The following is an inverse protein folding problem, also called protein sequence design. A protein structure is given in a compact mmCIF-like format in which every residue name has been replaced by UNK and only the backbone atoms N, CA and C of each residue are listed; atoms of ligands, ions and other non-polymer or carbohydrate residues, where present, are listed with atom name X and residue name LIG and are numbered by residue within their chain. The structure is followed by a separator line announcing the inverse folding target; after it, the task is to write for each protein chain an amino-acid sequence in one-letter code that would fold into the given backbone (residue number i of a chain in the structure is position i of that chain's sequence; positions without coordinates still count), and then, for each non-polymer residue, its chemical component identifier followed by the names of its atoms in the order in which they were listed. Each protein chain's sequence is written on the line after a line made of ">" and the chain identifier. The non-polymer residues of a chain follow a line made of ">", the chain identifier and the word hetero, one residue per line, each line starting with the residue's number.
data_IF_354610770927
#
_entry.id   IF_354610770927
#
_cell.length_a   1.000
_cell.length_b   1.000
_cell.length_c   1.000
_cell.angle_alpha   90.00
_cell.angle_beta   90.00
_cell.angle_gamma   90.00
#
_symmetry.space_group_name_H-M   'P 1'
#
loop_
_entity.id
_entity.type
_entity.pdbx_description
1 polymer ?
#
# COMPACT_ATOMS: atom_id res chain seq x y z
N UNK A 1 -45.28 3.40 -14.95
CA UNK A 1 -44.67 2.03 -15.39
C UNK A 1 -43.39 2.71 -16.49
N UNK A 2 -42.15 1.68 -16.80
CA UNK A 2 -41.22 1.81 -17.14
C UNK A 2 -40.21 3.01 -17.59
N UNK A 3 -39.34 2.85 -16.70
CA UNK A 3 -37.94 2.47 -16.87
C UNK A 3 -37.15 2.49 -15.91
N UNK A 4 -36.96 1.11 -15.27
CA UNK A 4 -36.15 0.48 -14.40
C UNK A 4 -35.70 -0.70 -14.55
N UNK A 5 -34.39 -0.93 -15.71
CA UNK A 5 -33.46 -2.09 -16.03
C UNK A 5 -32.74 -1.87 -16.48
N UNK A 6 -31.29 -2.64 -15.09
CA UNK A 6 -30.25 -2.43 -15.80
C UNK A 6 -28.83 -1.75 -14.84
N UNK A 7 -29.42 -2.22 -13.54
CA UNK A 7 -27.74 -1.85 -12.61
C UNK A 7 -27.90 -2.93 -11.42
N UNK A 8 -27.77 -4.27 -12.78
CA UNK A 8 -26.76 -5.56 -11.91
C UNK A 8 -25.78 -5.66 -12.41
N UNK A 9 -24.89 -4.87 -11.46
CA UNK A 9 -23.44 -4.91 -11.22
C UNK A 9 -23.24 -5.17 -10.01
N UNK A 10 -23.15 -6.61 -9.48
CA UNK A 10 -22.78 -7.09 -8.26
C UNK A 10 -21.02 -6.89 -8.07
N UNK A 11 -21.21 -5.74 -7.58
CA UNK A 11 -19.96 -5.26 -6.79
C UNK A 11 -19.33 -6.75 -5.70
N UNK A 12 -18.80 -7.75 -6.61
CA UNK A 12 -17.68 -8.72 -6.37
C UNK A 12 -16.29 -8.00 -5.41
N UNK A 13 -17.30 -8.43 -4.50
CA UNK A 13 -15.97 -8.17 -3.30
C UNK A 13 -14.27 -8.81 -4.02
N UNK A 14 -13.86 -7.78 -4.42
CA UNK A 14 -12.33 -7.70 -3.67
C UNK A 14 -11.65 -5.86 -3.79
N UNK A 15 -12.19 -5.25 -2.68
CA UNK A 15 -11.43 -4.01 -2.63
C UNK A 15 -9.88 -4.59 -2.90
N UNK A 16 -9.39 -3.20 -4.08
CA UNK A 16 -7.56 -3.51 -4.17
C UNK A 16 -7.29 -3.82 -5.36
N UNK A 17 -7.99 -4.92 -6.08
CA UNK A 17 -7.06 -5.58 -7.07
C UNK A 17 -7.43 -5.16 -9.09
N UNK A 18 -6.87 -4.94 -9.46
CA UNK A 18 -7.28 -4.15 -10.85
C UNK A 18 -7.38 -5.66 -11.66
N UNK A 19 -8.34 -5.73 -12.68
CA UNK A 19 -7.69 -7.24 -13.45
C UNK A 19 -6.02 -7.41 -13.90
N UNK A 20 -5.55 -8.51 -14.07
CA UNK A 20 -4.36 -9.23 -14.02
C UNK A 20 -4.64 -8.54 -15.65
N UNK A 21 -3.77 -7.61 -16.38
CA UNK A 21 -3.44 -7.53 -17.63
C UNK A 21 -1.64 -7.91 -18.21
N UNK A 22 -1.04 -8.66 -17.35
CA UNK A 22 -0.08 -9.40 -17.69
C UNK A 22 1.05 -8.96 -18.37
N UNK A 23 1.71 -9.81 -19.26
CA UNK A 23 2.41 -9.67 -20.52
C UNK A 23 2.04 -9.33 -21.75
N UNK A 24 0.64 -8.67 -21.41
CA UNK A 24 -0.13 -7.85 -22.28
C UNK A 24 -0.15 -6.09 -22.01
N UNK A 25 0.23 -5.81 -20.77
CA UNK A 25 0.10 -4.26 -20.22
C UNK A 25 0.89 -3.70 -21.08
N UNK A 26 0.68 -2.60 -21.63
CA UNK A 26 1.21 -1.29 -22.77
C UNK A 26 1.27 -0.34 -21.83
N UNK A 27 0.96 -0.22 -21.01
CA UNK A 27 1.40 1.00 -20.00
C UNK A 27 3.04 0.32 -19.66
N UNK A 28 3.03 -1.04 -18.97
CA UNK A 28 4.56 -1.46 -18.39
C UNK A 28 5.73 -1.52 -19.92
N UNK A 29 5.12 -1.87 -20.59
CA UNK A 29 6.07 -1.79 -21.89
C UNK A 29 6.33 -0.40 -22.50
N UNK A 30 5.57 0.56 -22.73
CA UNK A 30 5.52 1.82 -23.06
C UNK A 30 6.24 2.94 -21.85
N UNK A 31 5.85 2.39 -20.66
CA UNK A 31 7.22 3.01 -20.04
C UNK A 31 8.45 2.59 -19.71
N UNK A 32 8.78 1.41 -20.22
CA UNK A 32 9.51 0.18 -20.58
C UNK A 32 10.57 1.21 -21.56
N UNK A 33 10.13 1.58 -22.14
CA UNK A 33 10.46 2.13 -23.64
C UNK A 33 11.45 3.66 -23.20
N UNK A 34 10.34 4.27 -22.58
CA UNK A 34 10.80 5.70 -21.78
C UNK A 34 12.01 5.36 -21.03
N UNK A 35 11.88 4.99 -19.99
CA UNK A 35 12.75 4.37 -18.79
C UNK A 35 14.34 3.86 -19.63
N UNK A 36 14.08 3.07 -20.86
CA UNK A 36 15.12 3.10 -21.76
C UNK A 36 15.91 3.63 -22.13
N UNK A 37 15.50 5.16 -22.58
CA UNK A 37 15.96 6.24 -23.28
C UNK A 37 16.53 6.82 -22.23
N UNK A 38 16.03 7.18 -21.04
CA UNK A 38 16.85 7.40 -19.64
C UNK A 38 17.87 7.23 -19.68
N UNK A 39 18.05 5.52 -19.41
CA UNK A 39 19.09 4.46 -19.15
C UNK A 39 20.85 5.09 -20.57
N UNK A 40 19.85 5.03 -22.05
CA UNK A 40 20.98 5.10 -23.01
C UNK A 40 21.15 6.50 -23.72
N UNK A 41 20.22 7.51 -22.53
CA UNK A 41 20.94 9.09 -22.94
C UNK A 41 21.63 9.39 -21.49
N UNK A 42 21.63 8.87 -20.63
CA UNK A 42 22.13 8.99 -18.96
C UNK A 42 21.12 10.64 -18.73
N UNK A 43 20.18 10.47 -19.04
CA UNK A 43 18.92 11.53 -18.17
C UNK A 43 19.62 12.16 -16.95
N UNK A 44 20.01 12.83 -16.61
CA UNK A 44 20.35 13.75 -15.58
C UNK A 44 19.02 15.18 -15.04
N UNK A 45 18.56 16.10 -16.14
CA UNK A 45 17.93 16.86 -15.79
C UNK A 45 16.44 16.79 -16.27
N UNK A 46 15.69 17.37 -15.78
CA UNK A 46 14.44 17.21 -15.57
C UNK A 46 13.81 17.51 -17.04
N UNK A 47 14.43 18.49 -17.48
CA UNK A 47 14.09 19.25 -19.09
C UNK A 47 13.83 17.54 -20.04
N UNK A 48 15.28 17.01 -20.18
CA UNK A 48 14.94 15.97 -20.96
C UNK A 48 14.53 14.56 -20.49
N UNK A 49 14.11 14.64 -19.24
CA UNK A 49 13.37 13.80 -18.23
C UNK A 49 11.78 13.48 -18.45
N UNK A 50 11.15 15.24 -18.84
CA UNK A 50 9.73 15.10 -19.17
C UNK A 50 9.63 15.06 -20.51
N UNK A 51 10.34 15.59 -21.48
CA UNK A 51 10.32 15.17 -22.84
C UNK A 51 10.22 14.17 -23.44
N UNK A 52 10.48 12.78 -22.54
CA UNK A 52 10.30 11.54 -22.74
C UNK A 52 8.39 11.10 -22.70
N UNK A 53 7.77 12.39 -22.48
CA UNK A 53 6.32 11.78 -22.72
C UNK A 53 5.52 11.19 -21.40
N UNK A 54 6.36 10.71 -20.57
CA UNK A 54 5.61 9.65 -19.60
C UNK A 54 4.75 9.42 -18.78
N UNK A 55 4.67 11.41 -18.36
CA UNK A 55 2.75 11.36 -18.28
C UNK A 55 1.68 11.48 -19.20
N UNK A 56 1.95 11.26 -20.17
CA UNK A 56 1.02 10.77 -21.41
C UNK A 56 1.25 9.97 -21.55
N UNK A 57 1.78 8.95 -21.56
CA UNK A 57 1.78 7.51 -21.20
C UNK A 57 0.46 7.27 -20.38
N UNK A 58 1.39 7.54 -19.25
CA UNK A 58 0.53 7.05 -18.20
C UNK A 58 -1.18 7.17 -18.15
N UNK A 59 -1.30 8.67 -18.60
CA UNK A 59 -2.90 9.43 -18.54
C UNK A 59 -3.26 8.29 -19.88
N UNK A 60 -2.77 8.16 -21.00
CA UNK A 60 -2.98 7.21 -22.05
C UNK A 60 -3.94 5.94 -21.60
N UNK A 61 -3.12 5.03 -20.83
CA UNK A 61 -3.33 3.83 -20.13
C UNK A 61 -4.13 3.59 -19.20
N UNK A 62 -3.74 4.74 -17.96
CA UNK A 62 -4.48 4.90 -16.66
C UNK A 62 -5.33 5.88 -16.39
N UNK A 63 -5.22 6.92 -17.39
CA UNK A 63 -6.24 7.94 -17.50
C UNK A 63 -6.33 9.03 -16.13
N UNK A 64 -5.28 8.83 -15.47
CA UNK A 64 -4.36 9.65 -14.38
C UNK A 64 -3.23 10.78 -14.62
N UNK A 65 -3.81 11.75 -14.57
CA UNK A 65 -2.78 12.88 -15.11
C UNK A 65 -1.65 13.19 -14.02
N UNK A 66 -0.49 12.33 -14.15
CA UNK A 66 0.80 12.39 -13.40
C UNK A 66 2.14 13.40 -14.42
N UNK A 67 2.46 14.25 -13.41
CA UNK A 67 3.28 15.21 -13.56
C UNK A 67 4.70 14.41 -13.19
N UNK A 68 5.42 13.58 -13.98
CA UNK A 68 6.58 13.59 -13.18
C UNK A 68 7.70 14.55 -12.68
N UNK A 69 8.37 14.27 -11.94
CA UNK A 69 9.73 15.01 -11.17
C UNK A 69 10.85 14.10 -11.34
N UNK A 70 11.93 14.85 -11.75
CA UNK A 70 13.14 13.97 -11.20
C UNK A 70 13.91 14.81 -10.43
N UNK A 71 14.46 14.01 -9.25
CA UNK A 71 15.14 14.23 -8.15
C UNK A 71 16.42 14.28 -8.82
N UNK A 72 16.86 15.30 -8.66
CA UNK A 72 18.55 15.60 -9.04
C UNK A 72 19.15 15.43 -7.83
N UNK A 73 19.12 15.19 -6.68
CA UNK A 73 19.97 15.10 -5.35
C UNK A 73 20.60 13.32 -5.82
N UNK A 74 22.21 13.42 -5.92
CA UNK A 74 23.39 13.01 -5.98
C UNK A 74 22.89 11.25 -5.08
N UNK A 75 22.43 10.41 -6.59
CA UNK A 75 22.53 9.11 -6.05
C UNK A 75 21.42 8.56 -4.90
N UNK A 76 20.66 9.49 -4.93
CA UNK A 76 18.68 9.01 -4.68
C UNK A 76 18.39 7.80 -5.17
N UNK A 77 18.10 6.82 -4.86
CA UNK A 77 17.64 5.17 -5.32
C UNK A 77 16.39 5.52 -4.46
N UNK A 78 15.34 5.73 -5.53
CA UNK A 78 13.95 6.21 -4.69
C UNK A 78 12.95 6.78 -5.89
N UNK A 79 12.26 6.43 -5.70
CA UNK A 79 10.68 6.99 -5.77
C UNK A 79 9.74 7.24 -5.03
N UNK A 80 8.69 8.18 -5.42
CA UNK A 80 7.25 8.55 -4.98
C UNK A 80 6.74 9.29 -4.87
N UNK A 81 4.86 8.57 -4.59
CA UNK A 81 3.92 9.61 -5.28
C UNK A 81 3.60 10.44 -3.98
N UNK A 82 3.23 11.61 -5.07
CA UNK A 82 2.61 12.92 -3.93
C UNK A 82 1.68 12.96 -4.21
N UNK A 83 0.23 11.91 -4.01
CA UNK A 83 -1.03 12.73 -4.00
C UNK A 83 -1.56 13.97 -3.46
N UNK A 84 -2.06 14.91 -4.19
CA UNK A 84 -2.93 15.81 -3.79
C UNK A 84 -3.58 15.64 -3.04
N UNK A 85 -3.32 16.33 -1.90
CA UNK A 85 -4.16 16.82 -0.41
C UNK A 85 -4.97 18.16 -0.57
N UNK A 86 -6.46 17.01 -1.19
CA UNK A 86 -7.50 18.22 -1.58
C UNK A 86 -7.73 18.83 0.09
N UNK A 87 -8.21 18.09 1.45
CA UNK A 87 -8.46 18.83 2.28
C UNK A 87 -6.95 18.93 3.32
N UNK A 88 -6.65 19.93 3.96
CA UNK A 88 -5.77 19.57 5.04
C UNK A 88 -5.95 19.16 6.33
N UNK A 89 -7.25 19.68 6.75
CA UNK A 89 -7.91 19.33 7.92
C UNK A 89 -8.66 17.70 7.49
N UNK A 90 -8.72 16.96 6.37
CA UNK A 90 -8.98 15.96 6.47
C UNK A 90 -8.60 15.02 7.49
N UNK A 91 -9.62 14.30 8.18
CA UNK A 91 -9.15 12.99 9.17
C UNK A 91 -7.75 12.16 8.75
N UNK A 92 -7.56 11.85 7.21
CA UNK A 92 -6.57 11.19 6.52
C UNK A 92 -5.32 12.27 6.65
N UNK A 93 -5.15 13.48 6.50
CA UNK A 93 -4.33 14.04 6.53
C UNK A 93 -3.59 14.68 8.17
N UNK A 94 -4.65 14.59 9.27
CA UNK A 94 -4.14 14.63 10.65
C UNK A 94 -3.82 13.14 10.81
N UNK A 95 -4.08 11.99 10.38
CA UNK A 95 -3.09 10.85 10.32
C UNK A 95 -1.75 11.25 10.21
N UNK A 96 -1.69 11.24 8.73
CA UNK A 96 -0.28 12.00 8.32
C UNK A 96 0.65 13.13 9.10
N UNK A 97 -0.67 13.67 9.48
CA UNK A 97 0.37 14.90 10.60
C UNK A 97 1.47 14.25 11.62
N UNK A 98 0.33 13.11 12.65
CA UNK A 98 0.90 12.50 13.46
C UNK A 98 1.86 11.62 13.27
N UNK A 99 1.89 11.28 12.00
CA UNK A 99 3.15 10.41 11.25
C UNK A 99 4.47 11.31 10.70
N UNK A 100 4.51 12.57 11.22
CA UNK A 100 5.41 13.28 10.79
C UNK A 100 5.46 14.73 9.46
N UNK A 101 4.58 14.22 9.01
CA UNK A 101 4.25 14.26 7.36
C UNK A 101 3.99 15.74 7.60
N UNK A 102 3.76 16.92 8.67
CA UNK A 102 3.20 17.91 8.69
C UNK A 102 3.65 19.06 8.31
N UNK A 103 4.91 19.10 7.86
CA UNK A 103 5.36 19.73 6.78
C UNK A 103 5.09 19.92 5.36
N UNK A 104 5.19 18.59 4.97
CA UNK A 104 4.73 18.21 3.61
C UNK A 104 3.28 18.26 3.12
N UNK A 105 2.49 17.90 4.53
CA UNK A 105 0.83 18.85 4.04
C UNK A 105 0.65 20.48 4.15
N UNK A 106 1.06 20.50 4.92
CA UNK A 106 0.85 22.42 4.85
C UNK A 106 1.77 23.01 3.45
N UNK A 107 3.07 22.61 2.59
CA UNK A 107 3.18 22.74 1.40
C UNK A 107 2.31 22.11 0.41
N UNK A 108 2.13 21.00 0.73
CA UNK A 108 1.23 19.88 -0.51
C UNK A 108 -0.56 20.03 -0.84
N UNK A 109 -0.99 20.78 0.65
CA UNK A 109 -2.07 20.92 0.22
C UNK A 109 -2.84 22.27 -0.64
N UNK A 110 -3.65 21.52 -1.53
CA UNK A 110 -4.10 22.05 -2.66
C UNK A 110 -4.70 23.52 -2.58
N UNK A 111 -4.61 24.31 -3.06
CA UNK A 111 -5.49 26.07 -2.56
C UNK A 111 -6.93 25.48 -3.17
N UNK A 112 -7.58 26.53 -2.98
CA UNK A 112 -9.28 26.48 -3.19
C UNK A 112 -9.25 26.75 -5.04
N UNK A 113 -8.38 27.76 -4.76
CA UNK A 113 -8.27 27.93 -6.32
C UNK A 113 -8.25 26.73 -7.57
N UNK A 114 -7.01 25.94 -6.79
CA UNK A 114 -6.86 24.68 -7.56
C UNK A 114 -7.97 23.75 -7.70
N UNK A 115 -8.65 24.00 -6.81
CA UNK A 115 -9.92 23.09 -6.29
C UNK A 115 -11.47 23.41 -7.31
N UNK A 116 -11.65 24.53 -7.48
CA UNK A 116 -12.66 25.56 -8.07
C UNK A 116 -13.05 25.25 -9.56
N UNK A 117 -12.04 24.79 -10.59
CA UNK A 117 -12.42 24.32 -11.46
C UNK A 117 -13.09 23.19 -11.52
N UNK A 118 -12.03 22.32 -11.07
CA UNK A 118 -12.81 20.85 -11.15
C UNK A 118 -14.42 20.56 -10.03
N UNK A 119 -14.25 21.60 -9.28
CA UNK A 119 -15.94 21.51 -8.66
C UNK A 119 -16.97 21.63 -9.61
N UNK A 120 -16.85 21.80 -10.50
CA UNK A 120 -17.73 22.58 -11.87
C UNK A 120 -18.76 21.29 -12.05
N UNK A 121 -17.67 19.71 -11.70
CA UNK A 121 -17.89 18.29 -12.41
C UNK A 121 -17.53 17.57 -12.03
N UNK A 122 -18.07 17.08 -10.64
CA UNK A 122 -17.44 16.26 -9.44
C UNK A 122 -17.61 14.57 -9.64
N UNK A 123 -18.17 14.43 -11.24
CA UNK A 123 -18.36 12.96 -11.66
C UNK A 123 -16.54 12.34 -12.23
N UNK A 124 -16.84 11.34 -10.63
CA UNK A 124 -15.59 10.55 -11.29
C UNK A 124 -15.88 9.26 -11.51
N UNK A 125 -14.94 8.77 -12.05
CA UNK A 125 -15.16 6.93 -12.18
C UNK A 125 -14.03 6.32 -12.25
N UNK A 126 -13.68 4.87 -11.65
CA UNK A 126 -13.05 3.99 -11.64
C UNK A 126 -12.89 2.79 -11.80
N UNK A 127 -12.64 2.46 -13.17
CA UNK A 127 -12.50 0.94 -13.84
C UNK A 127 -11.65 0.10 -13.01
N UNK A 128 -12.01 -0.63 -12.08
CA UNK A 128 -10.52 -2.03 -11.83
C UNK A 128 -10.83 -2.91 -12.90
N UNK A 129 -11.11 -3.20 -13.80
CA UNK A 129 -11.03 -3.89 -15.09
C UNK A 129 -10.06 -3.47 -16.22
N UNK A 130 -10.04 -2.51 -16.04
CA UNK A 130 -8.42 -1.52 -16.56
C UNK A 130 -7.76 -0.88 -15.88
N UNK A 131 -7.69 -0.89 -14.61
CA UNK A 131 -7.03 0.08 -13.86
C UNK A 131 -7.38 1.56 -14.45
N UNK A 132 -7.87 2.05 -14.74
CA UNK A 132 -8.18 3.05 -15.17
C UNK A 132 -9.35 3.99 -14.48
N UNK A 133 -8.79 5.61 -14.52
CA UNK A 133 -9.92 6.53 -14.08
C UNK A 133 -10.37 7.26 -14.77
N UNK A 134 -11.72 8.51 -14.49
CA UNK A 134 -12.26 8.90 -15.56
C UNK A 134 -13.00 10.21 -14.83
N UNK A 135 -13.24 11.58 -15.44
CA UNK A 135 -13.73 12.44 -15.04
C UNK A 135 -13.18 12.72 -14.25
N UNK A 136 -13.49 13.58 -12.98
CA UNK A 136 -12.78 14.32 -11.84
C UNK A 136 -11.50 13.63 -11.04
N UNK A 137 -11.27 12.39 -11.19
CA UNK A 137 -10.20 12.22 -11.25
C UNK A 137 -8.80 12.26 -12.48
N UNK A 138 -9.07 12.22 -13.59
CA UNK A 138 -8.08 12.51 -14.50
C UNK A 138 -7.87 13.86 -14.61
N UNK A 139 -8.48 15.04 -14.10
CA UNK A 139 -8.39 15.81 -14.26
C UNK A 139 -7.46 16.69 -12.58
N UNK A 140 -6.93 15.80 -11.85
CA UNK A 140 -6.44 15.71 -10.22
C UNK A 140 -5.23 15.93 -11.35
N UNK A 141 -4.08 16.66 -11.26
CA UNK A 141 -2.45 16.61 -11.22
C UNK A 141 -2.48 16.11 -10.02
N UNK A 142 -1.79 15.02 -10.21
CA UNK A 142 -0.36 14.12 -8.97
C UNK A 142 0.66 13.71 -9.44
N UNK A 143 1.49 14.10 -8.80
CA UNK A 143 3.11 14.43 -8.81
C UNK A 143 3.86 12.85 -8.76
N UNK A 144 4.76 12.17 -9.09
CA UNK A 144 5.05 11.30 -8.70
C UNK A 144 6.94 12.09 -8.92
N UNK A 145 7.48 11.70 -8.36
CA UNK A 145 8.88 12.20 -8.15
C UNK A 145 9.86 10.41 -8.01
N UNK A 146 10.70 10.82 -8.85
CA UNK A 146 12.06 9.71 -9.87
C UNK A 146 13.07 10.44 -9.44
N UNK A 147 14.14 9.50 -8.39
CA UNK A 147 15.75 9.17 -8.34
C UNK A 147 16.24 9.30 -9.73
N UNK A 148 16.91 9.85 -9.92
CA UNK A 148 18.55 9.86 -11.16
C UNK A 148 19.16 8.53 -10.37
N UNK A 149 19.25 8.29 -9.65
CA UNK A 149 20.14 7.33 -8.55
C UNK A 149 19.57 5.81 -9.20
N UNK A 150 18.16 5.65 -9.95
CA UNK A 150 17.14 4.03 -10.09
C UNK A 150 18.33 3.95 -11.13
N UNK A 151 18.56 4.96 -12.06
CA UNK A 151 19.78 4.42 -13.06
C UNK A 151 21.21 4.68 -13.24
N UNK A 152 21.15 5.60 -12.14
CA UNK A 152 22.95 6.30 -12.43
C UNK A 152 23.88 5.10 -11.02
N UNK A 153 22.74 4.57 -10.64
CA UNK A 153 23.35 4.14 -9.20
C UNK A 153 23.33 2.94 -9.14
N UNK A 154 22.06 2.83 -9.35
CA UNK A 154 21.57 1.10 -8.85
C UNK A 154 21.66 0.39 -9.95
N UNK A 155 22.02 0.49 -11.16
CA UNK A 155 22.00 -0.22 -12.21
C UNK A 155 20.84 -1.19 -12.26
N UNK A 156 19.89 -0.65 -12.10
CA UNK A 156 18.43 -0.90 -12.86
C UNK A 156 18.26 -1.09 -14.09
N UNK A 157 17.54 -2.09 -14.58
CA UNK A 157 17.30 -2.37 -15.92
C UNK A 157 15.99 -1.54 -16.26
N UNK A 158 15.56 -0.97 -17.45
CA UNK A 158 14.80 0.06 -17.71
C UNK A 158 13.40 -0.84 -17.29
N UNK A 159 12.89 -2.20 -17.43
CA UNK A 159 12.19 -3.25 -16.79
C UNK A 159 11.52 -2.75 -15.32
N UNK A 160 13.09 -2.93 -14.32
CA UNK A 160 12.68 -2.54 -13.05
C UNK A 160 12.50 -1.15 -12.81
N UNK A 161 12.83 -0.51 -13.75
CA UNK A 161 12.50 1.23 -13.11
C UNK A 161 11.28 1.43 -13.56
N UNK A 162 10.48 0.80 -14.65
CA UNK A 162 9.16 0.95 -14.94
C UNK A 162 8.14 0.25 -14.00
N UNK A 163 8.84 -1.32 -13.54
CA UNK A 163 7.94 -1.73 -12.42
C UNK A 163 8.01 -0.57 -10.78
N UNK A 164 8.61 0.19 -10.32
CA UNK A 164 8.65 1.27 -9.81
C UNK A 164 7.50 2.26 -10.01
N UNK A 165 7.93 2.38 -10.78
CA UNK A 165 7.01 3.90 -11.48
C UNK A 165 5.53 3.23 -11.65
N UNK A 166 5.39 2.20 -11.59
CA UNK A 166 3.93 1.36 -11.85
C UNK A 166 3.46 1.22 -10.05
N UNK A 167 4.92 0.75 -9.60
CA UNK A 167 4.24 0.92 -8.19
C UNK A 167 3.67 1.94 -7.37
N UNK A 168 4.34 3.32 -8.03
CA UNK A 168 4.26 4.78 -7.33
C UNK A 168 2.95 4.95 -8.00
N UNK A 169 2.40 4.59 -9.40
CA UNK A 169 1.38 5.03 -9.84
C UNK A 169 -0.06 4.20 -9.10
N UNK A 170 0.10 3.19 -8.39
CA UNK A 170 -0.39 2.19 -8.03
C UNK A 170 -1.05 2.52 -7.21
N UNK A 171 0.09 3.48 -6.35
CA UNK A 171 -0.26 4.42 -4.74
C UNK A 171 -1.48 5.07 -5.37
N UNK A 172 -1.21 6.32 -6.04
CA UNK A 172 -1.99 7.05 -6.99
C UNK A 172 -3.69 6.66 -7.03
N UNK A 173 -3.60 5.77 -7.67
CA UNK A 173 -4.87 4.55 -8.11
C UNK A 173 -5.49 4.26 -7.06
N UNK A 174 -5.25 3.96 -5.88
CA UNK A 174 -5.06 3.86 -4.72
C UNK A 174 -6.42 4.89 -3.95
N UNK A 175 -5.23 5.79 -4.12
CA UNK A 175 -5.87 6.88 -3.06
C UNK A 175 -7.33 7.55 -4.03
N UNK A 176 -7.04 7.30 -5.45
CA UNK A 176 -8.58 7.60 -6.00
C UNK A 176 -10.12 6.72 -5.71
N UNK A 177 -9.29 5.47 -5.46
CA UNK A 177 -10.46 4.54 -5.11
C UNK A 177 -10.91 4.76 -3.78
N UNK A 178 -9.69 5.11 -2.38
CA UNK A 178 -10.03 5.20 -0.87
C UNK A 178 -10.85 6.42 -1.05
N UNK A 179 -10.63 7.48 -1.23
CA UNK A 179 -11.66 8.77 -2.32
C UNK A 179 -12.53 8.86 -2.38
N UNK A 180 -13.19 8.03 -3.64
CA UNK A 180 -14.37 7.70 -4.26
C UNK A 180 -15.39 6.74 -3.32
N UNK A 181 -14.63 5.81 -2.69
CA UNK A 181 -15.22 5.18 -1.62
C UNK A 181 -15.63 5.99 -0.32
N UNK A 182 -14.98 6.73 0.75
CA UNK A 182 -15.03 7.48 1.99
C UNK A 182 -16.22 8.46 1.00
N UNK A 183 -16.20 9.39 0.21
CA UNK A 183 -16.65 10.39 -0.41
C UNK A 183 -18.14 9.61 -1.02
N UNK A 184 -18.20 9.13 -1.27
CA UNK A 184 -19.34 8.24 -1.71
C UNK A 184 -20.25 7.54 -0.52
N UNK A 185 -20.02 7.03 0.15
CA UNK A 185 -20.65 6.93 1.83
C UNK A 185 -20.67 7.74 2.59
N UNK A 186 -20.25 8.90 2.48
CA UNK A 186 -20.38 10.19 3.24
C UNK A 186 -21.62 10.73 2.40
N UNK A 187 -21.95 11.05 1.45
CA UNK A 187 -22.85 11.66 0.77
C UNK A 187 -23.76 10.82 0.77
N UNK A 188 -23.62 9.38 0.97
CA UNK A 188 -25.11 8.73 0.78
C UNK A 188 -25.51 8.78 2.23
N UNK A 189 -25.16 8.45 3.25
CA UNK A 189 -25.47 8.94 4.45
C UNK A 189 -25.90 9.95 4.62
N UNK A 190 -25.75 11.25 4.47
CA UNK A 190 -25.76 12.73 4.46
C UNK A 190 -27.52 12.62 3.73
N UNK A 191 -27.38 12.16 2.60
CA UNK A 191 -28.53 12.39 1.79
C UNK A 191 -29.61 11.60 2.38
N UNK A 192 -29.27 10.07 3.07
CA UNK A 192 -30.48 9.25 3.59
C UNK A 192 -30.84 10.09 4.75
N UNK A 193 -30.29 11.01 5.65
CA UNK A 193 -30.59 11.51 7.01
C UNK A 193 -31.45 12.95 6.29
N UNK A 194 -31.00 13.52 5.54
CA UNK A 194 -31.79 14.62 4.97
C UNK A 194 -33.35 14.03 4.43
N UNK A 195 -33.44 12.79 3.86
CA UNK A 195 -34.67 12.38 3.03
C UNK A 195 -35.23 11.38 4.09
N UNK A 196 -34.74 10.98 5.54
CA UNK A 196 -35.42 10.71 6.60
C UNK A 196 -35.98 11.25 7.44
N UNK A 197 -35.40 12.58 7.64
CA UNK A 197 -36.25 14.26 8.43
C UNK A 197 -37.48 14.69 7.53
N UNK A 198 -37.26 13.98 6.15
CA UNK A 198 -38.36 14.95 5.15
C UNK A 198 -39.41 13.61 5.15
N UNK A 199 -39.61 12.30 5.24
CA UNK A 199 -40.43 11.75 4.84
C UNK A 199 -41.19 11.86 6.14
N UNK A 200 -42.45 11.59 6.04
CA UNK A 200 -43.86 11.68 7.16
C UNK A 200 -43.87 10.00 7.96
N UNK A 201 -44.07 9.11 6.55
CA UNK A 201 -43.98 7.76 6.74
C UNK A 201 -42.94 6.56 7.46
N UNK A 202 -43.18 5.85 8.43
CA UNK A 202 -42.81 5.25 9.24
C UNK A 202 -41.83 3.68 8.43
N UNK A 203 -42.78 3.43 7.75
CA UNK A 203 -42.07 2.27 6.84
C UNK A 203 -41.38 2.80 5.89
N UNK A 204 -41.61 3.73 5.08
CA UNK A 204 -40.84 4.25 3.67
C UNK A 204 -39.16 4.62 4.66
N UNK A 205 -39.70 5.55 6.03
CA UNK A 205 -37.60 5.42 6.76
C UNK A 205 -36.99 4.19 6.65
N UNK A 206 -37.74 3.44 7.53
CA UNK A 206 -37.26 2.13 8.00
C UNK A 206 -36.66 1.48 6.26
N UNK A 207 -37.56 1.40 4.73
CA UNK A 207 -36.70 0.65 3.92
C UNK A 207 -35.91 1.57 3.72
N UNK A 208 -35.75 2.98 3.51
CA UNK A 208 -34.94 3.74 3.49
C UNK A 208 -33.41 3.47 3.91
N UNK A 209 -33.59 3.28 5.26
CA UNK A 209 -32.25 2.76 6.35
C UNK A 209 -31.76 1.48 6.32
N UNK A 210 -33.42 0.39 5.39
CA UNK A 210 -32.86 -1.00 4.79
C UNK A 210 -31.33 -0.82 3.61
N UNK A 211 -32.02 -0.08 2.28
CA UNK A 211 -31.77 0.28 1.28
C UNK A 211 -30.38 1.03 1.41
N UNK A 212 -30.29 1.96 2.04
CA UNK A 212 -28.66 2.33 2.28
C UNK A 212 -27.52 0.98 2.95
N UNK A 213 -28.56 0.40 4.02
CA UNK A 213 -27.77 -0.24 4.99
C UNK A 213 -26.71 -1.90 4.04
N UNK A 214 -27.77 -2.18 2.71
CA UNK A 214 -27.37 -2.84 1.33
C UNK A 214 -26.83 -2.59 0.39
N UNK A 215 -26.73 -0.98 0.19
CA UNK A 215 -26.07 -0.13 -0.63
C UNK A 215 -24.29 -0.20 -0.04
N UNK A 216 -24.62 0.10 1.39
CA UNK A 216 -23.28 0.12 2.25
C UNK A 216 -22.98 -1.13 2.90
N UNK A 217 -23.35 -2.34 2.43
CA UNK A 217 -23.35 -3.96 2.57
C UNK A 217 -23.03 -3.79 4.40
N UNK A 218 -23.51 -3.19 5.25
CA UNK A 218 -24.00 -3.15 6.55
C UNK A 218 -24.83 -4.34 6.81
N UNK A 219 -24.39 -4.64 8.04
CA UNK A 219 -25.66 -5.44 9.13
C UNK A 219 -26.19 -4.34 10.16
N UNK A 220 -27.53 -4.01 10.52
CA UNK A 220 -28.05 -3.09 11.10
C UNK A 220 -28.70 -3.76 12.29
N UNK A 221 -28.17 -4.16 13.59
CA UNK A 221 -28.91 -4.36 14.62
C UNK A 221 -29.84 -3.83 15.13
N UNK A 222 -29.97 -2.54 14.74
CA UNK A 222 -30.79 -1.51 15.01
C UNK A 222 -31.88 -0.49 14.19
N UNK A 223 -32.34 -0.84 12.85
CA UNK A 223 -32.70 -0.57 11.90
C UNK A 223 -33.84 0.28 12.40
N UNK A 224 -34.63 0.19 13.16
CA UNK A 224 -35.83 0.90 13.56
C UNK A 224 -35.49 2.27 14.57
N UNK A 225 -34.56 2.22 15.37
CA UNK A 225 -34.16 3.48 15.65
C UNK A 225 -33.31 4.58 14.77
N UNK A 226 -33.26 3.94 13.90
CA UNK A 226 -32.37 5.05 13.01
C UNK A 226 -33.41 5.52 11.84
N UNK A 227 -34.70 5.13 11.57
CA UNK A 227 -35.75 5.73 10.92
C UNK A 227 -36.21 6.78 11.36
N UNK A 228 -35.77 7.08 12.87
CA UNK A 228 -36.09 8.02 13.73
C UNK A 228 -36.19 9.35 13.15
N UNK A 229 -36.62 10.43 13.14
CA UNK A 229 -36.27 11.76 12.44
C UNK A 229 -35.54 12.72 13.74
N UNK A 230 -35.80 12.19 15.00
CA UNK A 230 -35.53 12.79 16.04
C UNK A 230 -34.15 12.49 16.53
N UNK A 231 -33.69 11.62 15.90
CA UNK A 231 -32.25 10.78 16.24
C UNK A 231 -31.22 11.94 15.47
N UNK A 232 -30.50 12.73 16.33
CA UNK A 232 -29.20 13.35 16.69
C UNK A 232 -28.51 12.84 15.45
N UNK A 233 -28.25 13.47 14.68
CA UNK A 233 -27.40 13.04 12.96
C UNK A 233 -26.44 12.81 13.38
N UNK A 234 -25.35 13.22 14.44
CA UNK A 234 -23.92 12.69 14.99
C UNK A 234 -24.39 10.99 15.51
N UNK A 235 -25.43 10.74 15.97
CA UNK A 235 -25.56 9.11 16.54
C UNK A 235 -26.32 8.50 14.85
N UNK A 236 -26.88 9.07 14.34
CA UNK A 236 -27.44 8.34 12.82
C UNK A 236 -25.74 8.30 11.99
N UNK A 237 -24.69 8.85 11.67
CA UNK A 237 -23.85 9.19 11.41
C UNK A 237 -22.65 7.61 12.31
N UNK A 238 -22.77 8.03 13.09
CA UNK A 238 -21.74 7.14 14.44
C UNK A 238 -22.08 5.68 14.02
N UNK A 239 -23.79 5.42 13.92
CA UNK A 239 -24.04 3.93 14.17
C UNK A 239 -23.93 3.29 12.55
N UNK A 240 -23.99 4.18 11.43
CA UNK A 240 -23.87 3.57 10.26
C UNK A 240 -21.96 3.36 9.78
N UNK A 241 -21.41 4.29 10.15
CA UNK A 241 -19.99 4.17 10.05
C UNK A 241 -19.40 3.15 11.29
N UNK A 242 -19.90 3.03 12.23
CA UNK A 242 -19.56 2.06 13.28
C UNK A 242 -19.93 0.34 13.03
N UNK A 243 -20.85 0.33 12.24
CA UNK A 243 -21.44 -0.75 11.62
C UNK A 243 -20.40 -0.84 10.13
N UNK A 244 -20.30 -0.26 9.68
CA UNK A 244 -19.49 -0.40 8.38
C UNK A 244 -17.96 -0.27 9.13
N UNK A 245 -17.23 0.23 10.26
CA UNK A 245 -16.19 -0.07 10.67
C UNK A 245 -15.81 -1.11 10.72
N UNK A 246 -16.63 -1.96 11.81
CA UNK A 246 -17.24 -3.72 12.14
C UNK A 246 -17.01 -4.04 11.48
N UNK A 247 -17.46 -4.22 10.22
CA UNK A 247 -17.69 -4.93 8.91
C UNK A 247 -16.46 -5.05 7.60
N UNK A 248 -15.68 -3.73 7.46
CA UNK A 248 -15.19 -3.49 6.60
C UNK A 248 -14.20 -2.12 6.62
N UNK A 249 -14.36 -1.43 7.45
CA UNK A 249 -13.51 -0.12 7.83
C UNK A 249 -12.47 0.10 8.68
N UNK A 250 -12.59 -0.93 10.10
CA UNK A 250 -11.42 -1.16 10.75
C UNK A 250 -10.30 -1.16 10.21
N UNK A 251 -8.98 -0.06 10.48
CA UNK A 251 -7.69 -1.27 10.11
C UNK A 251 -7.58 -2.30 10.90
N UNK A 252 -7.69 -3.42 9.59
CA UNK A 252 -7.92 -4.52 9.54
C UNK A 252 -7.56 -5.29 11.10
N UNK A 253 -6.02 -4.23 11.81
CA UNK A 253 -5.26 -4.80 12.75
C UNK A 253 -5.89 -3.69 14.02
N UNK A 254 -6.42 -2.85 13.71
CA UNK A 254 -6.13 -1.55 14.65
C UNK A 254 -5.12 -0.97 14.83
N UNK A 255 -4.24 -1.12 13.66
CA UNK A 255 -2.91 -0.72 13.91
C UNK A 255 -2.71 -0.02 12.54
N UNK A 256 -2.32 1.81 13.00
CA UNK A 256 -1.79 2.52 11.87
C UNK A 256 -0.86 2.19 11.01
N UNK A 257 0.10 1.40 12.03
CA UNK A 257 1.41 0.45 11.14
C UNK A 257 1.13 -0.51 9.95
N UNK A 258 0.07 -1.07 10.20
CA UNK A 258 -1.12 -2.26 9.47
C UNK A 258 -1.98 -1.47 8.06
N UNK A 259 -2.34 0.20 8.12
CA UNK A 259 -2.67 0.59 7.06
C UNK A 259 -1.55 0.96 6.15
N UNK A 260 -0.80 1.52 6.74
CA UNK A 260 0.45 2.01 6.14
C UNK A 260 1.38 0.74 5.42
N UNK A 261 1.21 -0.30 5.63
CA UNK A 261 1.84 -1.40 4.84
C UNK A 261 0.89 -1.98 3.86
N UNK A 262 -0.76 -2.04 3.94
CA UNK A 262 -1.52 -1.85 3.36
C UNK A 262 -1.47 -1.19 1.92
N UNK A 263 -1.07 -0.23 2.11
CA UNK A 263 -0.86 0.21 1.15
C UNK A 263 0.09 0.32 0.13
N UNK A 264 1.32 -0.09 0.51
CA UNK A 264 2.55 -0.84 -0.13
C UNK A 264 1.98 -2.03 -0.89
N UNK A 265 1.32 -2.78 -0.02
CA UNK A 265 1.02 -4.17 -0.92
C UNK A 265 -0.03 -3.71 -2.08
N UNK A 266 -0.92 -2.97 -1.55
CA UNK A 266 -1.92 -2.45 -3.05
C UNK A 266 -1.31 -2.65 -4.26
N UNK A 267 -0.56 -1.33 -4.22
CA UNK A 267 1.00 -0.26 -4.83
C UNK A 267 1.50 -1.84 -5.68
N UNK A 268 2.25 -2.48 -4.96
CA UNK A 268 2.90 -3.69 -5.56
C UNK A 268 2.12 -4.93 -5.92
N UNK A 269 0.46 -5.12 -5.71
CA UNK A 269 -0.38 -5.74 -6.81
C UNK A 269 -0.50 -5.31 -7.50
N UNK A 270 -0.58 -3.81 -7.64
CA UNK A 270 -1.29 -3.01 -8.83
C UNK A 270 0.05 -3.29 -9.91
N UNK A 271 1.60 -3.35 -9.54
CA UNK A 271 2.04 -3.22 -10.74
C UNK A 271 2.33 -5.03 -10.92
N UNK A 272 2.09 -5.64 -10.17
CA UNK A 272 2.42 -6.83 -10.45
C UNK A 272 1.34 -7.74 -11.19
N UNK A 273 -0.02 -6.66 -11.34
CA UNK A 273 -1.42 -6.68 -12.32
C UNK A 273 -0.97 -6.66 -13.17
N UNK A 274 -0.45 -5.04 -13.58
CA UNK A 274 0.45 -4.90 -14.88
C UNK A 274 1.87 -5.49 -15.19
N UNK A 275 2.14 -6.63 -14.80
CA UNK A 275 2.87 -7.55 -15.53
C UNK A 275 4.19 -7.60 -15.01
N UNK A 276 4.53 -6.35 -13.95
CA UNK A 276 5.72 -6.20 -13.82
C UNK A 276 6.28 -6.64 -12.87
N UNK A 277 5.18 -7.63 -11.99
CA UNK A 277 5.62 -8.22 -10.56
C UNK A 277 6.77 -9.21 -10.48
N UNK A 278 7.80 -9.73 -11.62
CA UNK A 278 9.09 -10.52 -11.41
C UNK A 278 9.89 -8.95 -10.94
N UNK A 279 10.41 -8.12 -11.77
CA UNK A 279 10.64 -7.04 -12.53
C UNK A 279 10.75 -5.99 -11.62
N UNK A 280 9.67 -5.93 -10.23
CA UNK A 280 9.64 -5.40 -9.08
C UNK A 280 10.52 -6.11 -7.95
N UNK A 281 10.04 -6.99 -8.51
CA UNK A 281 10.95 -8.39 -6.81
C UNK A 281 12.48 -8.13 -6.89
N UNK A 282 12.92 -7.98 -8.66
CA UNK A 282 14.46 -8.17 -8.76
C UNK A 282 14.36 -6.49 -8.64
N UNK A 283 14.02 -5.75 -8.66
CA UNK A 283 14.10 -3.99 -8.07
C UNK A 283 14.21 -4.03 -6.97
N UNK A 284 13.71 -4.29 -6.62
CA UNK A 284 13.61 -4.17 -4.72
C UNK A 284 14.46 -4.93 -4.07
N UNK A 285 14.88 -6.36 -4.86
CA UNK A 285 16.70 -7.29 -4.24
C UNK A 285 17.41 -6.47 -4.28
N UNK A 286 17.45 -5.70 -5.73
CA UNK A 286 19.22 -4.62 -5.84
C UNK A 286 19.16 -3.90 -4.99
N UNK A 287 17.73 -2.75 -4.91
CA UNK A 287 18.13 -1.74 -4.10
C UNK A 287 18.12 -2.41 -2.22
N UNK A 288 17.94 -3.22 -1.81
CA UNK A 288 18.37 -4.01 -0.94
C UNK A 288 19.45 -3.82 -0.63
N UNK A 289 20.17 -4.99 -1.66
CA UNK A 289 22.02 -5.28 -1.75
C UNK A 289 22.37 -3.48 -1.50
N UNK A 290 21.90 -2.82 -2.06
CA UNK A 290 22.37 -1.74 -2.72
C UNK A 290 22.51 -0.58 -1.09
N UNK A 291 21.56 -0.37 -0.34
CA UNK A 291 21.27 0.10 0.94
C UNK A 291 22.20 -0.56 2.33
N UNK A 292 22.70 -2.10 1.52
CA UNK A 292 23.33 -3.19 2.50
C UNK A 292 22.32 -3.25 3.86
N UNK A 293 21.24 -4.08 3.10
CA UNK A 293 20.04 -4.17 4.09
C UNK A 293 20.49 -5.63 4.60
N UNK A 294 20.33 -6.48 6.23
CA UNK A 294 20.58 -6.64 6.62
C UNK A 294 19.95 -8.52 6.28
N UNK A 295 18.92 -8.68 5.97
CA UNK A 295 17.87 -9.25 4.77
C UNK A 295 18.65 -10.25 4.19
N UNK A 296 19.54 -9.41 3.29
CA UNK A 296 20.18 -10.01 2.16
C UNK A 296 21.85 -10.50 2.26
N UNK A 297 22.04 -10.22 3.70
CA UNK A 297 23.56 -10.71 4.50
C UNK A 297 23.09 -11.90 4.87
N UNK A 298 24.24 -12.66 4.80
CA UNK A 298 24.33 -14.55 5.31
C UNK A 298 24.18 -13.94 6.85
N UNK A 299 23.59 -15.37 6.98
CA UNK A 299 22.71 -15.37 8.65
C UNK A 299 24.12 -15.29 9.83
N UNK A 300 25.42 -15.70 9.68
CA UNK A 300 25.93 -15.54 10.43
C UNK A 300 26.81 -14.39 10.55
N UNK A 301 26.41 -13.54 9.74
CA UNK A 301 26.82 -12.24 9.79
C UNK A 301 26.25 -11.20 10.66
N UNK A 302 24.93 -11.77 10.61
CA UNK A 302 23.64 -11.03 11.77
C UNK A 302 24.17 -11.76 13.46
N UNK A 303 24.74 -13.07 13.06
CA UNK A 303 24.92 -13.56 14.21
C UNK A 303 26.22 -12.61 14.99
N UNK A 304 27.28 -12.48 14.07
CA UNK A 304 28.55 -11.72 14.56
C UNK A 304 27.79 -10.22 15.02
N UNK A 305 27.32 -9.28 14.06
CA UNK A 305 26.85 -8.12 14.36
C UNK A 305 25.72 -8.37 15.56
N UNK A 306 24.87 -9.15 16.18
CA UNK A 306 24.51 -9.20 17.48
C UNK A 306 24.97 -9.90 18.78
N UNK A 307 25.71 -11.01 18.48
CA UNK A 307 27.41 -10.95 19.75
C UNK A 307 27.51 -9.95 20.29
N UNK A 308 28.54 -9.07 18.90
CA UNK A 308 29.03 -7.93 19.26
C UNK A 308 28.30 -6.91 20.30
N UNK A 309 26.79 -6.52 19.77
CA UNK A 309 26.22 -5.59 20.52
C UNK A 309 25.29 -6.17 21.79
N UNK A 310 25.83 -7.43 22.23
CA UNK A 310 25.87 -7.96 23.38
C UNK A 310 26.75 -7.94 24.55
N UNK A 311 28.06 -8.58 23.97
CA UNK A 311 29.14 -8.39 24.12
C UNK A 311 29.49 -6.56 24.63
N UNK A 312 29.92 -5.77 23.79
CA UNK A 312 29.48 -4.03 23.86
C UNK A 312 28.73 -3.46 25.09
N UNK A 313 27.05 -4.24 24.90
CA UNK A 313 26.47 -3.90 26.05
C UNK A 313 26.42 -4.33 27.85
N UNK A 314 27.17 -5.95 27.36
CA UNK A 314 27.94 -6.46 28.75
C UNK A 314 29.14 -5.82 29.14
N UNK A 315 30.16 -5.23 28.66
CA UNK A 315 31.01 -4.72 28.54
C UNK A 315 30.82 -3.31 29.22
N UNK A 316 29.52 -2.44 28.79
CA UNK A 316 29.46 -1.11 28.84
C UNK A 316 28.86 -1.62 30.51
N UNK A 317 28.01 -2.79 30.81
CA UNK A 317 27.17 -3.22 32.20
C UNK A 317 28.91 -3.42 33.13
N UNK A 318 30.21 -4.17 33.28
CA UNK A 318 31.15 -4.46 33.75
C UNK A 318 31.84 -3.04 33.87
N UNK A 319 32.33 -2.29 32.72
CA UNK A 319 32.88 -1.18 32.89
C UNK A 319 32.12 -0.21 33.70
N UNK A 320 31.11 -0.03 34.02
CA UNK A 320 30.42 1.11 34.64
C UNK A 320 30.47 0.58 36.51
N UNK A 321 30.80 -0.74 36.59
CA UNK A 321 30.71 -1.48 37.79
C UNK A 321 32.20 -1.50 38.03
N UNK A 322 32.72 -1.07 37.29
CA UNK A 322 34.36 -1.02 37.73
C UNK A 322 34.93 0.87 38.55
N UNK A 323 34.07 1.43 37.67
CA UNK A 323 34.47 2.91 38.28
C UNK A 323 33.97 2.82 39.54
N UNK A 324 34.35 2.61 41.00
CA UNK A 324 34.14 3.16 42.11
C UNK A 324 33.67 4.02 42.07
N UNK A 325 32.55 4.88 42.72
CA UNK A 325 31.62 5.74 42.93
C UNK A 325 30.08 5.26 42.48
N UNK A 326 29.41 6.12 43.28
CA UNK A 326 27.72 6.61 42.93
C UNK A 326 27.47 6.88 41.56
N UNK A 327 28.85 8.31 40.80
CA UNK A 327 28.70 8.13 39.64
C UNK A 327 28.13 6.92 38.59
N UNK A 328 28.77 5.55 38.85
CA UNK A 328 28.82 4.57 37.99
C UNK A 328 27.07 3.45 37.85
N UNK A 329 26.34 3.90 39.44
CA UNK A 329 24.90 3.55 39.18
C UNK A 329 24.40 4.49 38.82
N UNK A 330 24.60 5.83 39.16
CA UNK A 330 23.51 6.89 38.01
C UNK A 330 24.46 6.75 36.51
N UNK A 331 25.03 6.58 36.30
CA UNK A 331 25.05 6.18 34.28
C UNK A 331 25.03 4.89 34.25
N UNK A 332 24.94 3.80 35.48
CA UNK A 332 23.83 2.54 34.83
C UNK A 332 22.27 3.05 35.10
N UNK A 333 22.16 3.56 35.84
CA UNK A 333 20.56 3.89 35.64
C UNK A 333 19.71 4.97 34.56
N UNK A 334 20.62 5.70 34.54
CA UNK A 334 20.60 6.56 32.81
C UNK A 334 20.73 5.54 31.74
N UNK A 335 21.77 4.94 32.09
CA UNK A 335 21.49 3.54 30.83
C UNK A 335 20.60 2.90 30.59
N UNK A 336 19.85 2.30 31.78
CA UNK A 336 18.73 1.51 32.01
C UNK A 336 17.19 2.40 31.62
N UNK A 337 17.42 3.33 31.86
CA UNK A 337 16.52 4.41 31.88
C UNK A 337 16.27 5.26 30.65
N UNK A 338 17.51 5.25 29.79
CA UNK A 338 17.97 5.58 28.32
C UNK A 338 17.51 4.27 27.54
N UNK A 339 17.42 3.28 28.13
CA UNK A 339 17.20 2.26 27.23
C UNK A 339 15.59 1.51 27.42
N UNK A 340 15.20 1.93 27.94
CA UNK A 340 13.65 1.90 28.60
C UNK A 340 13.14 2.94 27.74
N UNK A 341 13.38 4.32 27.45
CA UNK A 341 13.01 5.06 26.87
C UNK A 341 12.97 5.02 25.29
N UNK A 342 14.34 4.40 25.01
CA UNK A 342 14.25 3.71 23.82
C UNK A 342 13.71 2.95 23.48
N UNK A 343 13.52 2.17 24.50
CA UNK A 343 12.84 0.66 24.04
C UNK A 343 11.00 1.17 23.89
N UNK A 344 10.67 2.31 25.01
CA UNK A 344 9.03 2.56 25.11
C UNK A 344 8.81 3.78 23.68
N UNK A 345 10.08 4.15 22.97
CA UNK A 345 10.16 5.76 22.29
C UNK A 345 10.22 4.92 21.14
N UNK A 346 11.25 4.42 20.88
CA UNK A 346 11.44 3.51 19.67
C UNK A 346 10.55 2.38 19.16
N UNK A 347 9.79 2.24 18.54
CA UNK A 347 8.83 1.57 18.14
C UNK A 347 9.40 0.88 16.84
N UNK A 348 9.61 -0.18 16.97
CA UNK A 348 10.74 -1.04 15.89
C UNK A 348 9.99 -1.72 15.19
N UNK A 349 8.37 -1.64 15.43
CA UNK A 349 7.32 -1.91 14.14
C UNK A 349 7.00 -0.91 13.70
N UNK A 350 7.02 0.65 14.15
CA UNK A 350 7.25 1.36 12.96
C UNK A 350 8.00 1.51 11.97
N UNK A 351 7.43 0.58 10.75
CA UNK A 351 8.17 0.38 9.81
C UNK A 351 6.98 0.53 8.95
N UNK A 352 7.06 1.43 7.49
CA UNK A 352 6.60 1.83 6.29
C UNK A 352 6.09 0.77 5.73
N UNK A 353 6.94 -0.67 5.63
CA UNK A 353 7.56 -1.26 4.76
C UNK A 353 7.30 -2.70 5.47
N UNK A 354 6.81 -3.60 4.70
CA UNK A 354 7.19 -5.22 5.40
C UNK A 354 8.60 -5.53 5.38
N UNK A 355 8.76 -6.72 6.21
CA UNK A 355 9.77 -7.31 6.24
C UNK A 355 10.31 -7.74 4.90
N UNK A 356 11.56 -7.72 4.10
CA UNK A 356 11.84 -7.49 2.64
C UNK A 356 11.37 -9.13 2.23
N UNK A 357 11.64 -10.08 2.82
CA UNK A 357 11.31 -11.13 2.07
C UNK A 357 9.99 -11.23 1.89
N UNK A 358 9.27 -11.22 2.97
CA UNK A 358 7.37 -10.91 3.35
C UNK A 358 6.83 -10.53 2.26
N UNK A 359 6.96 -9.14 1.75
CA UNK A 359 6.84 -8.21 0.84
C UNK A 359 7.11 -9.14 -0.97
N UNK A 360 8.21 -9.60 -0.79
CA UNK A 360 8.46 -10.74 -2.33
C UNK A 360 7.67 -11.70 -2.37
N UNK A 361 7.50 -11.87 -0.95
CA UNK A 361 6.17 -13.67 -0.83
C UNK A 361 4.85 -13.58 -1.47
N UNK A 362 4.75 -11.64 -0.76
CA UNK A 362 3.43 -11.58 -1.10
C UNK A 362 3.10 -11.13 -2.91
N UNK A 363 4.12 -10.54 -3.50
CA UNK A 363 4.26 -10.48 -4.72
C UNK A 363 3.99 -11.86 -5.46
N UNK A 364 4.66 -12.73 -5.23
CA UNK A 364 4.62 -14.00 -5.38
C UNK A 364 3.02 -14.40 -5.38
N UNK A 365 2.85 -14.60 -4.47
CA UNK A 365 1.16 -14.89 -4.29
C UNK A 365 0.12 -14.28 -4.66
N UNK A 366 0.13 -13.09 -5.56
CA UNK A 366 -0.52 -12.31 -6.61
C UNK A 366 -0.31 -12.65 -7.57
N UNK A 367 0.66 -13.18 -7.93
CA UNK A 367 1.02 -14.19 -9.19
C UNK A 367 0.42 -15.15 -9.17
N UNK A 368 0.52 -15.90 -8.25
CA UNK A 368 -0.16 -17.35 -8.02
C UNK A 368 -1.71 -16.83 -8.24
N UNK A 369 -2.23 -15.98 -7.64
CA UNK A 369 -3.36 -15.87 -7.33
C UNK A 369 -3.88 -15.65 -8.87
N UNK A 370 -3.08 -14.88 -9.90
CA UNK A 370 -3.47 -14.50 -11.46
C UNK A 370 -3.36 -15.83 -12.24
N UNK A 371 -2.87 -17.13 -11.50
CA UNK A 371 -3.12 -18.48 -12.28
C UNK A 371 -3.97 -18.88 -11.71
N UNK A 372 -4.67 -18.86 -10.90
CA UNK A 372 -6.21 -19.50 -10.84
C UNK A 372 -7.31 -18.92 -11.50
N UNK A 373 -7.19 -17.33 -11.44
CA UNK A 373 -8.21 -16.41 -12.18
C UNK A 373 -8.47 -16.61 -13.72
N UNK A 374 -7.64 -16.55 -14.35
CA UNK A 374 -7.50 -16.29 -15.96
C UNK A 374 -6.71 -17.91 -16.32
N UNK A 375 -7.71 -17.91 -17.98
CA UNK A 375 -7.59 -18.80 -19.01
C UNK A 375 -6.19 -18.16 -19.90
N UNK A 376 -5.11 -18.74 -19.52
CA UNK A 376 -3.79 -17.97 -20.41
C UNK A 376 -4.02 -18.79 -21.29
N UNK A 377 -3.44 -18.39 -22.61
CA UNK A 377 -2.89 -18.74 -23.57
C UNK A 377 -1.84 -19.41 -23.25
N UNK A 378 -1.12 -20.69 -23.47
CA UNK A 378 0.20 -21.39 -23.63
C UNK A 378 1.49 -20.97 -23.01
N UNK A 379 1.63 -19.65 -24.35
CA UNK A 379 2.89 -18.73 -23.62
C UNK A 379 2.96 -17.92 -22.64
N UNK A 380 1.94 -17.10 -22.28
CA UNK A 380 1.51 -16.50 -21.09
C UNK A 380 1.70 -17.12 -19.82
N UNK A 381 1.58 -18.47 -19.75
CA UNK A 381 1.13 -19.26 -18.54
C UNK A 381 2.86 -19.91 -18.75
N UNK A 382 3.35 -19.62 -19.92
CA UNK A 382 4.96 -20.05 -19.62
C UNK A 382 6.01 -19.23 -18.85
N UNK A 383 5.21 -17.84 -19.27
CA UNK A 383 6.13 -16.59 -19.12
C UNK A 383 5.58 -16.67 -17.54
N UNK A 384 4.61 -16.28 -16.93
CA UNK A 384 4.33 -16.23 -15.53
C UNK A 384 4.82 -17.49 -14.75
N UNK A 385 4.75 -18.50 -15.11
CA UNK A 385 5.54 -19.98 -14.25
C UNK A 385 7.35 -19.59 -14.49
N UNK A 386 7.77 -18.94 -15.48
CA UNK A 386 9.16 -18.58 -15.49
C UNK A 386 8.93 -17.25 -14.41
N UNK A 387 8.36 -16.43 -14.70
CA UNK A 387 8.44 -15.05 -13.38
C UNK A 387 8.63 -15.72 -12.04
N UNK A 388 7.23 -16.40 -12.02
CA UNK A 388 7.35 -17.48 -10.29
C UNK A 388 9.19 -18.30 -10.04
N UNK A 389 9.19 -18.76 -10.89
CA UNK A 389 10.55 -19.43 -10.59
C UNK A 389 11.93 -18.48 -10.49
N UNK A 390 12.38 -17.22 -10.97
CA UNK A 390 13.02 -16.35 -10.75
C UNK A 390 12.76 -15.66 -9.00
N UNK A 391 11.44 -15.12 -9.48
CA UNK A 391 11.14 -14.95 -7.91
C UNK A 391 11.36 -15.69 -6.72
N UNK A 392 11.28 -17.21 -6.92
CA UNK A 392 11.80 -17.98 -5.94
C UNK A 392 13.07 -18.42 -5.87
N UNK A 393 13.67 -18.04 -6.68
CA UNK A 393 15.08 -18.16 -6.12
C UNK A 393 15.94 -16.73 -5.76
N UNK A 394 15.24 -15.87 -5.87
CA UNK A 394 15.29 -14.51 -4.85
C UNK A 394 15.25 -14.61 -3.58
N UNK A 395 13.71 -15.09 -3.46
CA UNK A 395 13.30 -15.54 -2.34
C UNK A 395 14.40 -16.20 -1.45
N UNK A 396 14.78 -17.16 -1.81
CA UNK A 396 15.35 -18.12 -1.02
C UNK A 396 16.86 -17.46 -0.58
N UNK A 397 17.28 -16.33 -1.16
CA UNK A 397 18.34 -15.58 -0.86
C UNK A 397 18.01 -14.44 0.25
N UNK A 398 16.92 -14.00 -0.01
CA UNK A 398 16.90 -13.29 1.35
C UNK A 398 15.90 -13.69 2.80
N UNK A 399 16.64 -13.26 4.00
CA UNK A 399 16.27 -13.90 5.00
C UNK A 399 16.08 -12.68 5.85
N UNK A 400 14.61 -12.91 6.19
CA UNK A 400 14.11 -11.95 7.24
C UNK A 400 14.51 -12.33 8.60
N UNK A 401 15.57 -11.36 8.95
CA UNK A 401 16.33 -11.76 10.87
C UNK A 401 15.47 -11.14 11.74
N UNK A 402 15.21 -11.70 13.20
CA UNK A 402 15.15 -10.86 14.33
C UNK A 402 15.90 -10.69 14.85
N UNK A 403 16.13 -9.33 15.29
CA UNK A 403 17.36 -9.29 16.17
C UNK A 403 16.68 -9.25 17.53
N UNK A 404 17.60 -9.39 18.34
CA UNK A 404 17.01 -9.69 20.04
C UNK A 404 16.57 -8.78 20.43
N UNK A 405 16.49 -7.49 20.17
CA UNK A 405 15.42 -6.26 20.67
C UNK A 405 14.39 -6.51 20.07
N UNK A 406 13.81 -6.95 19.17
CA UNK A 406 12.92 -7.47 18.56
C UNK A 406 11.88 -8.13 19.16
N UNK A 407 12.75 -9.05 19.70
CA UNK A 407 12.25 -10.37 20.60
C UNK A 407 11.58 -10.04 21.76
N UNK A 408 12.89 -8.70 22.51
CA UNK A 408 12.37 -8.67 23.75
C UNK A 408 11.60 -7.24 23.51
N UNK A 409 10.97 -6.58 22.63
CA UNK A 409 10.58 -5.71 22.36
C UNK A 409 8.16 -5.86 21.87
N UNK A 410 8.14 -7.67 21.61
CA UNK A 410 7.21 -8.17 21.63
C UNK A 410 7.30 -9.06 22.72
N UNK A 411 8.01 -9.47 23.50
CA UNK A 411 7.43 -9.82 24.70
C UNK A 411 7.18 -8.79 25.60
N UNK A 412 7.37 -7.40 25.90
CA UNK A 412 7.28 -6.23 26.68
C UNK A 412 6.02 -5.86 27.34
N UNK A 413 4.87 -6.38 26.06
CA UNK A 413 3.73 -6.12 26.57
C UNK A 413 2.10 -7.21 25.97
N UNK A 414 1.60 -7.54 26.93
CA UNK A 414 0.58 -7.98 26.38
C UNK A 414 -0.15 -7.96 25.19
N UNK A 415 -0.10 -6.70 24.89
CA UNK A 415 -1.22 -5.95 23.37
C UNK A 415 -0.37 -6.17 22.15
N UNK A 416 1.41 -6.26 22.45
CA UNK A 416 2.14 -6.39 21.49
C UNK A 416 2.64 -7.77 20.87
N UNK A 417 2.43 -8.66 22.18
CA UNK A 417 2.11 -10.39 21.56
C UNK A 417 0.55 -10.25 20.84
N UNK A 418 -0.38 -9.47 21.16
CA UNK A 418 -1.63 -10.24 20.50
C UNK A 418 -1.52 -9.44 19.16
N UNK A 419 -1.02 -8.36 19.16
CA UNK A 419 -0.54 -7.70 17.82
C UNK A 419 0.29 -8.42 16.58
N UNK A 420 1.55 -9.06 17.30
CA UNK A 420 2.18 -9.94 16.53
C UNK A 420 1.56 -11.10 16.31
N UNK A 421 0.60 -11.92 17.33
CA UNK A 421 -0.16 -13.39 16.41
C UNK A 421 -1.48 -12.66 15.61
N UNK A 422 -1.92 -11.88 15.79
CA UNK A 422 -3.04 -11.62 14.56
C UNK A 422 -1.86 -11.57 13.22
N UNK A 423 -1.12 -10.69 13.25
CA UNK A 423 -0.44 -10.97 11.90
C UNK A 423 0.20 -11.64 11.11
N UNK A 424 0.86 -12.78 12.42
CA UNK A 424 1.21 -13.79 12.00
C UNK A 424 0.07 -14.99 11.11
N UNK A 425 -1.33 -14.95 12.44
CA UNK A 425 -2.65 -15.58 11.42
C UNK A 425 -2.82 -14.79 9.92
N UNK A 426 -2.75 -14.12 9.81
CA UNK A 426 -3.37 -13.68 8.63
C UNK A 426 -2.11 -13.97 7.80
N UNK A 427 -1.06 -13.75 7.65
CA UNK A 427 0.32 -14.60 6.97
C UNK A 427 0.23 -15.73 6.66
N UNK A 428 -0.62 -16.63 7.57
CA UNK A 428 -0.91 -18.20 8.08
C UNK A 428 -1.50 -18.15 6.45
N UNK A 429 -2.89 -17.82 6.90
CA UNK A 429 -4.31 -17.43 6.09
C UNK A 429 -3.86 -17.03 4.41
N UNK A 430 -2.95 -16.26 3.94
CA UNK A 430 -2.23 -15.56 3.02
C UNK A 430 -1.73 -17.23 2.59
N UNK A 431 -1.23 -17.98 3.12
CA UNK A 431 -0.04 -18.57 2.49
C UNK A 431 -0.98 -20.39 2.03
N UNK A 432 -2.13 -20.68 2.90
CA UNK A 432 -3.03 -21.15 2.79
C UNK A 432 -4.22 -21.29 1.44
N UNK A 433 -4.50 -20.07 1.21
CA UNK A 433 -5.04 -19.53 0.34
C UNK A 433 -4.47 -19.23 -1.36
N UNK A 434 -3.13 -18.76 -1.19
CA UNK A 434 -2.22 -18.57 -1.95
C UNK A 434 -1.33 -20.38 -1.82
N UNK A 435 -1.55 -21.41 -2.36
CA UNK A 435 -0.87 -23.02 -2.06
C UNK A 435 -0.18 -23.12 -3.53
N UNK A 436 0.85 -23.88 -3.32
CA UNK A 436 1.77 -24.08 -4.50
C UNK A 436 0.87 -24.95 -5.34
N UNK A 437 0.25 -25.60 -5.18
CA UNK A 437 -1.00 -26.85 -5.73
C UNK A 437 -1.40 -26.68 -6.91
N UNK A 438 -1.62 -25.14 -7.32
CA UNK A 438 -1.95 -24.10 -8.52
C UNK A 438 -0.71 -24.50 -9.40
N UNK A 439 0.34 -24.18 -8.91
CA UNK A 439 1.41 -23.96 -9.72
C UNK A 439 2.25 -24.86 -9.94
N UNK A 440 2.15 -26.07 -9.53
CA UNK A 440 2.55 -27.27 -9.67
C UNK A 440 1.18 -28.27 -11.02
N UNK A 441 -0.05 -27.35 -10.56
CA UNK A 441 -1.08 -27.89 -11.75
C UNK A 441 -0.74 -27.25 -12.98
N UNK A 442 -0.55 -26.40 -12.98
CA UNK A 442 -0.32 -25.13 -14.06
C UNK A 442 0.88 -25.88 -14.73
N UNK A 443 2.20 -26.36 -14.27
CA UNK A 443 3.32 -26.67 -14.90
C UNK A 443 2.77 -28.26 -15.34
N UNK A 444 1.90 -28.91 -14.61
CA UNK A 444 1.83 -30.11 -15.11
C UNK A 444 0.55 -30.66 -16.78
N UNK A 445 -0.15 -28.79 -16.62
CA UNK A 445 -0.90 -28.95 -17.86
C UNK A 445 0.39 -28.52 -18.95
N UNK A 446 1.53 -26.83 -18.55
CA UNK A 446 2.13 -27.29 -19.78
C UNK A 446 2.86 -28.18 -20.19
N UNK A 447 3.56 -29.56 -19.15
CA UNK A 447 4.25 -30.65 -19.53
C UNK A 447 3.06 -31.58 -20.58
N UNK A 448 1.73 -31.30 -20.28
CA UNK A 448 0.72 -32.10 -21.11
C UNK A 448 0.37 -31.46 -22.60
N UNK A 449 0.50 -30.47 -22.83
CA UNK A 449 0.70 -29.15 -24.15
C UNK A 449 1.62 -29.19 -25.04
N UNK A 450 2.69 -29.95 -24.64
CA UNK A 450 4.24 -30.20 -25.19
C UNK A 450 4.03 -31.50 -25.92
#
# INVERSE_FOLDING_TARGET
>A
MSSNKNYKTIAKEALEAIAYQGSTSLLFRDLTAAFQACIDQRIVDQKPFIALGMGDIVFRHTGMAIQFKLDMRPGLVNACAMPIILDGNSPFTQLMRQLGYGFAIDNWTTTHEKILPLSRDLRGMIDLKKGRVSGVFSKIPTEIEMGSGLWLVAGLTAQEIAAICIHEIGHVFTYFEALLWTTTTNITLQCAKMDINKMPDGEQRLKLVFEVAEFMQVKLDAAEKLADPQLADVKFYTIFLAAKADGNVRSSSGSLNYDMRSSEVVADQFAARHGSGRYLVTALHKMNVLYDDDSVKPVWFHFIAETKKILLAAGMITGAGMIAVPAGIVIGLLWVFGALLYITGANPELKIYDDPKERLVRIRHDLVQSLKTLRYSPKERDILLRDLQEIDEIIKSVHDKRTVMNMLWILATSERRKQYSQMKIEQELEKLVDNDIFVRAAQLQSLQAK
#
